data_IF_892991247399
#
_entry.id   IF_892991247399
#
_cell.length_a   1.000
_cell.length_b   1.000
_cell.length_c   1.000
_cell.angle_alpha   90.00
_cell.angle_beta   90.00
_cell.angle_gamma   90.00
#
_symmetry.space_group_name_H-M   'P 1'
#
loop_
_entity.id
_entity.type
_entity.pdbx_description
1 polymer ?
#
# COMPACT_ATOMS: atom_id res chain seq x y z
N UNK A 1 -52.03 -27.46 4.35
CA UNK A 1 -50.52 -27.26 4.79
C UNK A 1 -49.87 -27.46 4.35
N UNK A 2 -49.27 -26.11 3.69
CA UNK A 2 -48.13 -25.42 2.82
C UNK A 2 -47.30 -25.10 3.64
N UNK A 3 -46.05 -26.31 3.17
CA UNK A 3 -44.59 -26.00 3.57
C UNK A 3 -43.62 -24.71 3.30
N UNK A 4 -43.25 -24.26 3.97
CA UNK A 4 -42.30 -22.99 4.07
C UNK A 4 -40.89 -23.45 3.80
N UNK A 5 -40.67 -22.88 2.70
CA UNK A 5 -39.28 -22.86 2.43
C UNK A 5 -37.92 -22.36 3.42
N UNK A 6 -36.94 -22.60 3.45
CA UNK A 6 -35.81 -22.01 4.67
C UNK A 6 -35.29 -20.95 3.83
N UNK A 7 -35.64 -19.41 4.52
CA UNK A 7 -34.89 -18.21 4.12
C UNK A 7 -33.69 -17.88 4.16
N UNK A 8 -32.58 -17.92 3.27
CA UNK A 8 -30.84 -17.80 3.09
C UNK A 8 -31.14 -16.48 3.26
N UNK A 9 -30.18 -16.52 4.90
CA UNK A 9 -30.06 -15.04 5.63
C UNK A 9 -28.76 -15.00 4.89
N UNK A 10 -28.59 -13.96 4.11
CA UNK A 10 -27.61 -13.16 3.52
C UNK A 10 -26.63 -12.40 4.64
N UNK A 11 -25.84 -12.45 5.20
CA UNK A 11 -24.70 -11.93 6.17
C UNK A 11 -24.40 -10.34 5.34
N UNK A 12 -25.51 -9.78 5.13
CA UNK A 12 -24.64 -8.17 5.39
C UNK A 12 -23.48 -8.02 6.06
N UNK A 13 -22.22 -7.69 5.07
CA UNK A 13 -21.37 -6.84 5.69
C UNK A 13 -21.23 -5.39 5.46
N UNK A 14 -21.95 -4.99 7.11
CA UNK A 14 -22.18 -3.48 7.21
C UNK A 14 -21.20 -2.74 6.82
N UNK A 15 -21.23 -1.85 5.84
CA UNK A 15 -20.22 -1.10 5.35
C UNK A 15 -20.13 0.40 6.35
N UNK A 16 -19.65 0.38 7.28
CA UNK A 16 -19.69 1.74 8.14
C UNK A 16 -18.76 2.79 7.41
N UNK A 17 -19.64 3.72 7.44
CA UNK A 17 -18.86 5.19 7.17
C UNK A 17 -18.03 5.87 8.08
N UNK A 18 -16.92 5.42 7.78
CA UNK A 18 -15.66 6.15 8.68
C UNK A 18 -15.19 7.27 7.91
N UNK A 19 -15.06 8.23 8.40
CA UNK A 19 -14.65 9.04 7.40
C UNK A 19 -13.37 8.80 6.63
N UNK A 20 -13.68 8.74 5.30
CA UNK A 20 -12.35 8.15 4.90
C UNK A 20 -11.38 9.15 4.10
N UNK A 21 -10.27 8.88 4.07
CA UNK A 21 -9.27 9.82 3.82
C UNK A 21 -9.74 9.80 2.24
N UNK A 22 -9.38 11.05 1.28
CA UNK A 22 -10.03 10.87 -0.07
C UNK A 22 -8.93 10.44 -0.84
N UNK A 23 -8.95 9.88 -2.33
CA UNK A 23 -8.28 8.96 -2.79
C UNK A 23 -7.23 10.03 -3.42
N UNK A 24 -7.94 11.26 -3.57
CA UNK A 24 -7.27 12.46 -3.77
C UNK A 24 -6.13 13.22 -2.97
N UNK A 25 -6.34 13.18 -1.58
CA UNK A 25 -5.30 13.28 -0.68
C UNK A 25 -4.18 12.48 -0.47
N UNK A 26 -4.71 11.53 0.09
CA UNK A 26 -3.34 10.23 -0.39
C UNK A 26 -2.64 10.33 -1.26
N UNK A 27 -3.29 10.37 -2.41
CA UNK A 27 -2.18 10.38 -4.25
C UNK A 27 -1.30 12.09 -4.49
N UNK A 28 -1.85 13.22 -3.80
CA UNK A 28 -1.60 14.45 -3.31
C UNK A 28 -0.84 14.37 -2.60
N UNK A 29 -0.84 13.68 -1.46
CA UNK A 29 0.19 13.68 -0.41
C UNK A 29 1.72 12.51 -1.03
N UNK A 30 1.27 11.69 -1.87
CA UNK A 30 2.16 10.82 -2.38
C UNK A 30 3.16 11.33 -3.36
N UNK A 31 2.64 11.97 -4.66
CA UNK A 31 3.04 13.09 -5.52
C UNK A 31 3.72 13.96 -4.58
N UNK A 32 3.52 14.61 -3.64
CA UNK A 32 3.96 15.84 -2.71
C UNK A 32 5.14 14.95 -2.29
N UNK A 33 5.19 13.88 -1.65
CA UNK A 33 6.03 13.33 -1.01
C UNK A 33 7.23 12.77 -1.99
N UNK A 34 6.82 12.17 -3.20
CA UNK A 34 7.84 11.96 -4.34
C UNK A 34 8.52 13.27 -4.90
N UNK A 35 7.74 14.04 -5.27
CA UNK A 35 8.46 15.08 -5.77
C UNK A 35 9.37 16.13 -4.42
N UNK A 36 8.93 15.90 -3.14
CA UNK A 36 9.75 16.59 -1.91
C UNK A 36 11.03 15.54 -1.48
N UNK A 37 11.05 14.09 -2.08
CA UNK A 37 12.10 13.28 -1.97
C UNK A 37 12.73 13.61 -3.29
N UNK A 38 12.43 13.84 -4.34
CA UNK A 38 13.08 13.89 -5.56
C UNK A 38 13.68 15.79 -5.04
N UNK A 39 13.05 16.41 -4.62
CA UNK A 39 13.59 17.83 -3.90
C UNK A 39 14.71 17.60 -2.86
N UNK A 40 14.70 16.52 -1.94
CA UNK A 40 15.82 16.74 -1.14
C UNK A 40 16.64 15.71 -1.40
N UNK A 41 16.85 14.63 -2.26
CA UNK A 41 17.83 14.43 -3.12
C UNK A 41 18.50 15.45 -3.86
N UNK A 42 17.94 16.34 -4.79
CA UNK A 42 18.36 17.52 -5.70
C UNK A 42 19.19 18.55 -4.53
N UNK A 43 18.75 18.72 -2.98
CA UNK A 43 19.07 19.59 -2.09
C UNK A 43 20.56 19.32 -1.32
N UNK A 44 20.45 17.96 -1.24
CA UNK A 44 21.54 17.24 -0.90
C UNK A 44 23.29 17.36 -1.84
N UNK A 45 22.59 18.06 -3.24
CA UNK A 45 23.68 18.73 -4.03
C UNK A 45 23.87 19.91 -4.09
N UNK A 46 24.51 21.04 -3.88
CA UNK A 46 24.14 22.62 -3.17
C UNK A 46 23.72 23.52 -4.26
N UNK A 47 22.72 23.88 -4.03
CA UNK A 47 22.37 25.58 -4.59
C UNK A 47 21.35 25.56 -5.87
N UNK A 48 20.63 26.56 -4.63
CA UNK A 48 19.23 27.51 -4.79
C UNK A 48 18.24 27.39 -5.68
N UNK A 49 17.30 28.01 -5.07
CA UNK A 49 15.86 28.81 -5.42
C UNK A 49 15.05 28.29 -7.10
N UNK A 50 14.26 28.03 -6.81
CA UNK A 50 13.09 27.32 -7.76
C UNK A 50 11.92 27.73 -7.79
N UNK A 51 12.29 28.84 -9.05
CA UNK A 51 10.79 29.66 -9.37
C UNK A 51 9.71 28.92 -10.31
N UNK A 52 8.49 28.80 -10.14
CA UNK A 52 7.59 28.23 -10.74
C UNK A 52 7.94 28.63 -12.20
N UNK A 53 8.48 27.56 -13.37
CA UNK A 53 8.53 27.62 -14.87
C UNK A 53 9.69 26.83 -14.98
N UNK A 54 10.01 25.53 -15.58
CA UNK A 54 10.92 24.73 -15.70
C UNK A 54 10.96 23.67 -15.81
N UNK A 55 10.07 22.22 -16.07
CA UNK A 55 10.34 21.18 -15.68
C UNK A 55 11.13 19.96 -16.26
N UNK A 56 12.37 20.92 -17.03
CA UNK A 56 13.42 20.32 -17.27
C UNK A 56 15.01 20.31 -16.49
N UNK A 57 15.48 19.48 -15.73
CA UNK A 57 16.49 19.79 -15.37
C UNK A 57 17.52 18.39 -14.64
N UNK A 58 18.16 18.11 -15.59
CA UNK A 58 18.55 16.62 -15.49
C UNK A 58 18.98 15.90 -14.00
N UNK A 59 18.51 14.94 -13.45
CA UNK A 59 19.24 14.23 -12.13
C UNK A 59 20.36 13.78 -12.86
N UNK A 60 21.56 14.23 -12.78
CA UNK A 60 22.86 14.06 -12.73
C UNK A 60 23.19 13.19 -11.55
N UNK A 61 23.22 12.20 -11.56
CA UNK A 61 24.67 11.56 -10.82
C UNK A 61 24.23 10.34 -9.69
N UNK A 62 22.67 10.10 -9.02
CA UNK A 62 22.53 9.20 -8.10
C UNK A 62 21.41 8.59 -8.47
N UNK A 63 20.89 7.26 -8.52
CA UNK A 63 20.08 6.35 -8.53
C UNK A 63 18.69 7.11 -7.82
N UNK A 64 17.62 7.65 -8.86
CA UNK A 64 16.20 7.79 -8.29
C UNK A 64 15.50 7.14 -7.58
N UNK A 65 16.13 6.01 -7.76
CA UNK A 65 14.75 4.78 -6.53
C UNK A 65 15.40 4.98 -5.11
N UNK A 66 16.57 5.72 -4.44
CA UNK A 66 16.82 5.61 -3.05
C UNK A 66 16.03 6.87 -2.68
N UNK A 67 15.79 7.79 -3.42
CA UNK A 67 14.04 9.16 -3.22
C UNK A 67 13.19 8.04 -3.27
N UNK A 68 13.14 7.43 -3.81
CA UNK A 68 11.29 6.63 -4.05
C UNK A 68 11.47 5.60 -3.06
N UNK A 69 12.40 4.88 -2.35
CA UNK A 69 12.19 3.87 -1.44
C UNK A 69 11.71 4.82 0.12
N UNK A 70 12.41 5.99 0.01
CA UNK A 70 12.36 6.84 1.04
C UNK A 70 10.94 7.31 1.61
N UNK A 71 10.31 7.94 0.36
CA UNK A 71 9.10 8.27 0.04
C UNK A 71 7.93 7.67 0.58
N UNK A 72 8.14 6.39 0.95
CA UNK A 72 6.91 5.80 1.17
C UNK A 72 6.65 5.92 2.69
N UNK A 73 7.64 5.43 2.94
CA UNK A 73 7.82 5.97 4.83
C UNK A 73 7.64 6.74 5.61
N UNK A 74 7.82 7.85 5.15
CA UNK A 74 7.68 9.46 5.03
C UNK A 74 6.27 9.38 4.67
N UNK A 75 5.85 9.36 3.57
CA UNK A 75 4.32 9.09 3.16
C UNK A 75 3.38 8.69 4.57
N UNK A 76 3.62 7.24 4.67
CA UNK A 76 2.94 6.49 6.06
C UNK A 76 2.83 7.45 7.29
N UNK A 77 4.03 7.68 7.23
CA UNK A 77 4.23 8.62 8.56
C UNK A 77 3.00 9.38 9.11
N UNK A 78 2.67 10.49 7.65
CA UNK A 78 2.11 11.82 7.54
C UNK A 78 0.83 11.00 7.41
N UNK A 79 0.57 9.86 7.08
CA UNK A 79 -1.07 9.34 6.64
C UNK A 79 -1.43 9.02 8.43
N UNK A 80 -0.25 8.43 8.74
CA UNK A 80 -0.61 8.00 10.25
C UNK A 80 -1.06 9.08 11.36
N UNK A 81 -0.09 10.39 10.69
CA UNK A 81 -0.34 11.42 11.82
C UNK A 81 -2.04 12.25 11.26
N UNK A 82 -2.33 12.42 10.01
CA UNK A 82 -3.53 12.48 9.98
C UNK A 82 -4.88 11.72 10.39
N UNK A 83 -4.58 10.52 10.10
CA UNK A 83 -5.57 9.30 10.77
C UNK A 83 -5.31 9.74 12.32
N UNK A 84 -4.19 9.31 13.17
CA UNK A 84 -4.84 9.74 14.54
C UNK A 84 -5.30 11.30 14.70
N UNK A 85 -5.16 12.22 14.04
CA UNK A 85 -5.71 13.59 14.36
C UNK A 85 -7.12 13.54 13.53
N UNK A 86 -7.62 13.60 12.61
CA UNK A 86 -8.82 13.40 11.71
C UNK A 86 -9.59 12.08 12.44
N UNK A 87 -9.33 11.17 12.76
CA UNK A 87 -9.93 9.69 12.87
C UNK A 87 -10.63 9.14 11.87
N UNK A 88 -9.30 9.35 11.28
CA UNK A 88 -9.37 7.73 9.49
C UNK A 88 -8.80 6.27 10.19
N UNK A 89 -8.94 5.59 9.70
CA UNK A 89 -8.79 3.76 9.78
C UNK A 89 -8.50 3.42 8.47
N UNK A 90 -8.33 3.80 7.37
CA UNK A 90 -7.85 3.64 6.20
C UNK A 90 -6.67 3.38 5.94
N UNK A 91 -6.84 2.80 4.68
CA UNK A 91 -4.93 2.25 4.24
C UNK A 91 -5.58 2.80 2.86
N UNK A 92 -4.14 2.56 1.78
CA UNK A 92 -4.27 2.60 0.68
C UNK A 92 -3.30 2.06 -0.75
N UNK A 93 -3.00 1.12 -1.52
CA UNK A 93 -1.76 0.69 -2.01
C UNK A 93 -1.33 1.93 -3.15
N UNK A 94 -0.26 1.90 -3.40
CA UNK A 94 0.66 2.94 -3.78
C UNK A 94 1.73 2.45 -5.24
N UNK A 95 1.56 2.88 -6.42
CA UNK A 95 2.27 3.00 -7.38
C UNK A 95 2.97 3.82 -8.09
N UNK A 96 4.47 3.86 -8.14
CA UNK A 96 5.13 5.01 -8.85
C UNK A 96 5.65 4.24 -9.91
N UNK A 97 5.85 5.40 -11.14
CA UNK A 97 6.49 5.00 -12.66
C UNK A 97 7.37 6.53 -12.79
N UNK A 98 8.46 6.18 -12.68
CA UNK A 98 9.75 7.46 -13.29
C UNK A 98 9.95 6.85 -14.66
N UNK A 99 9.69 7.38 -15.49
CA UNK A 99 10.56 7.48 -16.82
C UNK A 99 10.87 8.16 -17.31
N UNK A 100 12.82 8.15 -17.63
CA UNK A 100 13.38 9.00 -18.21
C UNK A 100 14.44 8.43 -18.88
N UNK A 101 14.81 9.33 -19.51
CA UNK A 101 15.38 9.47 -20.93
C UNK A 101 14.83 10.20 -21.95
N UNK A 102 15.84 10.84 -23.05
CA UNK A 102 15.55 12.10 -23.99
C UNK A 102 15.22 11.13 -25.38
N UNK A 103 15.51 10.00 -25.42
CA UNK A 103 14.94 9.36 -26.84
C UNK A 103 14.50 8.02 -26.44
N UNK A 104 13.37 7.53 -27.54
CA UNK A 104 12.82 6.10 -27.04
C UNK A 104 13.86 4.89 -26.69
N UNK A 105 15.15 5.11 -27.56
CA UNK A 105 15.93 3.92 -27.54
C UNK A 105 16.80 3.89 -26.04
N UNK A 106 16.89 5.46 -24.77
CA UNK A 106 17.60 5.25 -23.63
C UNK A 106 16.43 5.73 -22.54
N UNK A 107 15.03 4.96 -22.88
CA UNK A 107 14.05 5.62 -21.77
C UNK A 107 13.96 4.27 -20.82
N UNK A 108 14.18 4.50 -19.60
CA UNK A 108 14.30 3.92 -18.43
C UNK A 108 13.53 4.25 -17.34
N UNK A 109 12.32 2.90 -17.19
CA UNK A 109 11.38 3.11 -16.33
C UNK A 109 12.04 2.73 -14.69
N UNK A 110 11.67 3.39 -13.82
CA UNK A 110 11.56 2.72 -12.40
C UNK A 110 10.24 2.94 -11.67
N UNK A 111 10.56 1.61 -10.98
CA UNK A 111 8.80 1.71 -10.62
C UNK A 111 9.23 1.64 -8.90
N UNK A 112 8.53 1.66 -8.40
CA UNK A 112 8.65 1.90 -6.81
C UNK A 112 6.74 1.31 -6.43
N UNK A 113 6.77 0.09 -5.43
CA UNK A 113 5.15 -0.01 -5.21
C UNK A 113 5.01 -0.65 -3.82
N UNK A 114 3.52 -0.41 -3.10
CA UNK A 114 3.00 -1.10 -1.98
C UNK A 114 1.98 -1.11 -2.36
N UNK A 115 1.63 -3.10 -1.72
CA UNK A 115 0.02 -3.08 -1.94
C UNK A 115 -0.01 -3.70 -3.18
N UNK A 116 -0.91 -4.74 -3.80
CA UNK A 116 -1.45 -5.35 -4.64
C UNK A 116 -2.03 -4.73 -6.53
N UNK A 117 -2.12 -3.28 -6.41
CA UNK A 117 -1.54 -2.27 -7.26
C UNK A 117 -1.00 -3.51 -8.39
N UNK A 118 -0.78 -2.91 -9.75
CA UNK A 118 0.24 -3.85 -10.50
C UNK A 118 0.20 -2.88 -11.85
N UNK A 119 1.25 -2.65 -12.52
CA UNK A 119 2.26 -2.45 -13.36
C UNK A 119 2.49 -3.16 -14.38
N UNK A 120 2.06 -2.64 -15.85
CA UNK A 120 1.99 -3.79 -17.00
C UNK A 120 2.02 -2.64 -17.91
N UNK A 121 3.60 -2.74 -18.50
CA UNK A 121 4.13 -3.12 -19.76
C UNK A 121 3.54 -3.37 -21.24
N UNK A 122 2.65 -2.87 -22.06
CA UNK A 122 2.95 -3.09 -23.45
C UNK A 122 3.97 -2.93 -24.22
N UNK A 123 4.83 -3.95 -24.30
CA UNK A 123 5.84 -4.22 -25.74
C UNK A 123 5.88 -4.68 -26.54
N UNK A 124 5.88 -4.51 -27.75
CA UNK A 124 6.12 -5.72 -29.14
C UNK A 124 4.34 -6.67 -29.07
N UNK A 125 3.14 -5.35 -28.53
CA UNK A 125 1.55 -6.62 -28.78
C UNK A 125 2.11 -7.14 -27.37
N UNK A 126 2.69 -7.70 -26.43
CA UNK A 126 3.16 -8.88 -25.42
C UNK A 126 2.77 -7.72 -23.96
N UNK A 127 1.89 -8.03 -23.11
CA UNK A 127 2.28 -7.86 -21.76
C UNK A 127 2.61 -8.01 -20.85
N UNK A 128 4.09 -7.55 -20.72
CA UNK A 128 5.03 -7.60 -19.65
C UNK A 128 4.04 -7.03 -18.38
N UNK A 129 4.46 -8.00 -17.19
CA UNK A 129 4.33 -7.29 -15.66
C UNK A 129 5.53 -7.36 -15.14
N UNK A 130 5.63 -5.96 -14.62
CA UNK A 130 7.05 -5.10 -14.14
C UNK A 130 6.69 -5.18 -12.76
N UNK A 131 5.44 -5.46 -11.92
CA UNK A 131 5.24 -5.88 -10.21
C UNK A 131 5.15 -7.05 -9.80
N UNK A 132 5.24 -7.30 -8.63
CA UNK A 132 4.56 -8.84 -8.16
C UNK A 132 3.82 -8.04 -6.82
N UNK A 133 2.33 -8.52 -7.22
CA UNK A 133 1.17 -8.22 -6.18
C UNK A 133 1.81 -8.34 -4.41
N UNK A 134 1.46 -7.56 -3.33
CA UNK A 134 1.86 -7.83 -2.22
C UNK A 134 0.81 -8.49 -1.49
N UNK A 135 0.39 -10.03 -1.49
CA UNK A 135 -0.22 -10.68 -1.25
C UNK A 135 0.03 -11.31 0.36
N UNK A 136 -0.81 -11.77 0.84
CA UNK A 136 -0.47 -12.51 2.30
C UNK A 136 -0.31 -14.09 1.84
N UNK A 137 -0.18 -14.57 0.78
CA UNK A 137 -0.16 -16.15 0.36
C UNK A 137 1.61 -16.13 -0.21
N UNK A 138 1.89 -14.66 -0.07
CA UNK A 138 3.25 -14.95 -0.70
C UNK A 138 4.70 -15.24 0.43
N UNK A 139 4.94 -16.32 0.56
CA UNK A 139 5.83 -16.53 1.77
C UNK A 139 6.67 -15.58 2.48
N UNK A 140 7.14 -14.97 1.77
CA UNK A 140 8.17 -13.98 2.63
C UNK A 140 7.27 -13.23 3.82
N UNK A 141 5.90 -12.73 2.56
CA UNK A 141 5.04 -11.96 3.73
C UNK A 141 4.09 -12.55 4.55
N UNK A 142 3.77 -13.86 4.10
CA UNK A 142 3.21 -14.27 5.14
C UNK A 142 4.24 -14.86 6.89
N UNK A 143 5.49 -15.04 6.69
CA UNK A 143 6.24 -14.95 7.37
C UNK A 143 6.61 -14.32 8.48
N UNK A 144 6.79 -12.76 7.40
CA UNK A 144 6.85 -11.33 8.19
C UNK A 144 5.43 -10.95 9.00
N UNK A 145 4.58 -11.15 8.45
CA UNK A 145 3.12 -11.34 9.47
C UNK A 145 2.74 -11.94 10.34
N UNK A 146 3.04 -13.62 10.39
CA UNK A 146 3.17 -14.14 11.30
C UNK A 146 4.56 -13.87 12.57
N UNK A 147 5.68 -13.64 12.34
CA UNK A 147 6.59 -13.13 12.95
C UNK A 147 6.48 -11.46 13.51
N UNK A 148 5.37 -10.78 13.27
CA UNK A 148 5.02 -9.49 13.57
C UNK A 148 3.81 -9.99 14.55
N UNK A 149 3.23 -11.22 14.83
CA UNK A 149 2.16 -11.62 16.16
C UNK A 149 0.80 -11.91 15.16
N UNK A 150 1.04 -11.71 13.75
CA UNK A 150 -0.46 -11.83 13.14
C UNK A 150 -1.00 -13.03 12.46
N UNK A 151 -1.59 -12.58 11.76
CA UNK A 151 -2.26 -14.36 11.13
C UNK A 151 -2.67 -13.91 9.76
N UNK A 152 -2.70 -15.28 9.43
CA UNK A 152 -2.95 -15.05 7.93
C UNK A 152 -3.89 -16.39 7.44
N UNK A 153 -4.93 -16.07 6.79
CA UNK A 153 -6.07 -17.03 6.59
C UNK A 153 -6.64 -16.90 5.21
N UNK A 154 -7.77 -17.88 4.95
CA UNK A 154 -7.72 -18.34 3.58
C UNK A 154 -9.29 -18.25 3.32
N UNK A 155 -10.06 -17.36 3.26
CA UNK A 155 -11.48 -17.18 3.56
C UNK A 155 -11.82 -16.80 2.52
N UNK A 156 -13.19 -17.67 1.84
CA UNK A 156 -13.78 -18.31 0.34
C UNK A 156 -12.82 -17.92 -0.60
N UNK A 157 -11.70 -18.80 -0.60
CA UNK A 157 -10.55 -18.75 -1.50
C UNK A 157 -9.52 -17.32 -1.50
N UNK A 158 -10.00 -16.31 -0.92
CA UNK A 158 -9.17 -14.94 -0.49
C UNK A 158 -8.10 -15.17 0.54
N UNK A 159 -6.72 -15.11 0.27
CA UNK A 159 -5.79 -14.64 1.55
C UNK A 159 -5.88 -13.47 2.13
N UNK A 160 -5.96 -13.77 3.74
CA UNK A 160 -6.54 -12.31 4.06
C UNK A 160 -5.38 -12.35 5.72
N UNK A 161 -4.53 -11.16 5.87
CA UNK A 161 -3.51 -10.96 6.99
C UNK A 161 -4.81 -9.84 8.24
N UNK A 162 -4.54 -10.42 9.28
CA UNK A 162 -4.83 -9.81 10.43
C UNK A 162 -3.96 -9.61 11.74
N UNK A 163 -4.00 -8.59 12.70
CA UNK A 163 -3.63 -8.66 13.81
C UNK A 163 -3.89 -9.75 14.57
N UNK A 164 -3.44 -9.96 16.00
CA UNK A 164 -3.11 -11.46 17.26
C UNK A 164 -4.60 -11.63 17.54
N UNK A 165 -5.30 -10.37 17.40
CA UNK A 165 -6.74 -10.56 17.85
C UNK A 165 -7.64 -11.21 16.96
N UNK A 166 -7.69 -10.79 15.65
CA UNK A 166 -8.20 -11.43 14.86
C UNK A 166 -7.75 -12.74 14.98
N UNK A 167 -6.83 -13.08 14.32
CA UNK A 167 -6.09 -14.35 14.21
C UNK A 167 -6.81 -15.38 15.83
N UNK A 168 -6.71 -14.72 16.65
CA UNK A 168 -7.24 -15.63 17.80
C UNK A 168 -8.78 -16.04 17.61
N UNK A 169 -9.29 -14.68 17.21
CA UNK A 169 -11.12 -15.02 16.79
C UNK A 169 -10.95 -15.52 15.49
N UNK A 170 -9.97 -16.31 14.52
CA UNK A 170 -10.73 -16.70 13.39
C UNK A 170 -10.27 -18.23 13.38
N UNK A 171 -9.60 -18.87 14.87
CA UNK A 171 -9.51 -20.42 15.41
C UNK A 171 -10.42 -20.67 15.84
N UNK A 172 -11.58 -19.35 16.78
CA UNK A 172 -12.29 -19.68 17.53
C UNK A 172 -13.37 -20.00 16.82
N UNK A 173 -14.05 -21.46 16.69
CA UNK A 173 -15.43 -21.70 15.81
C UNK A 173 -16.61 -21.32 16.55
N UNK A 174 -16.73 -20.83 18.12
CA UNK A 174 -17.84 -20.27 18.02
C UNK A 174 -17.86 -18.69 17.97
N UNK A 175 -17.24 -18.15 17.46
CA UNK A 175 -16.90 -16.73 17.40
C UNK A 175 -18.10 -16.43 16.62
N UNK A 176 -18.91 -15.40 17.20
CA UNK A 176 -19.58 -14.68 16.04
C UNK A 176 -19.44 -13.56 15.89
N UNK A 177 -19.29 -12.70 14.60
CA UNK A 177 -18.85 -11.81 14.06
C UNK A 177 -20.45 -10.56 15.20
N UNK A 178 -19.89 -10.06 15.56
CA UNK A 178 -20.70 -8.97 16.35
C UNK A 178 -20.06 -7.52 15.57
N UNK A 179 -21.13 -6.41 15.46
CA UNK A 179 -21.69 -5.13 14.77
C UNK A 179 -19.90 -4.51 15.22
N UNK A 180 -19.55 -4.63 16.65
CA UNK A 180 -18.22 -4.09 17.28
C UNK A 180 -16.83 -4.52 17.03
N UNK A 181 -16.84 -5.48 16.01
CA UNK A 181 -15.74 -5.79 15.49
C UNK A 181 -15.09 -5.03 14.76
N UNK A 182 -13.58 -4.83 15.11
CA UNK A 182 -12.99 -3.70 14.80
C UNK A 182 -11.66 -4.57 14.02
N UNK A 183 -11.82 -6.15 14.09
CA UNK A 183 -10.56 -6.56 13.66
C UNK A 183 -10.86 -6.16 12.12
N UNK A 184 -9.49 -5.99 11.18
CA UNK A 184 -9.24 -5.76 9.61
C UNK A 184 -8.87 -7.42 9.36
N UNK A 185 -9.41 -7.45 8.46
CA UNK A 185 -8.96 -8.78 7.66
C UNK A 185 -8.34 -8.13 6.08
N UNK A 186 -7.05 -7.86 5.92
CA UNK A 186 -7.16 -7.42 4.94
C UNK A 186 -6.36 -8.28 3.76
N UNK A 187 -7.00 -8.34 2.47
CA UNK A 187 -6.30 -8.69 1.21
C UNK A 187 -4.98 -9.02 0.87
N UNK A 188 -4.15 -7.28 1.42
CA UNK A 188 -3.04 -6.57 0.83
C UNK A 188 -1.99 -6.88 2.15
N UNK A 189 -0.53 -7.20 2.07
CA UNK A 189 0.51 -7.67 2.89
C UNK A 189 0.72 -6.20 3.18
N UNK A 190 1.01 -5.26 2.09
CA UNK A 190 1.78 -4.19 2.10
C UNK A 190 0.76 -2.78 2.03
N UNK A 191 0.59 -1.73 2.24
CA UNK A 191 -0.23 -0.67 2.85
C UNK A 191 0.38 0.50 3.14
N UNK A 192 -0.17 1.87 2.87
CA UNK A 192 0.16 3.26 3.43
C UNK A 192 -0.85 2.79 4.24
N UNK A 193 -1.21 3.84 5.53
CA UNK A 193 -2.14 3.95 6.33
C UNK A 193 -2.39 2.63 7.28
N UNK A 194 -3.87 2.63 7.24
CA UNK A 194 -3.81 1.07 8.50
C UNK A 194 -3.52 1.47 9.26
N UNK A 195 -4.29 2.55 10.26
CA UNK A 195 -3.27 2.32 11.37
C UNK A 195 -3.68 1.67 12.50
N UNK A 196 -4.73 0.61 12.32
CA UNK A 196 -5.09 -0.60 13.44
C UNK A 196 -4.25 -1.42 13.24
N UNK A 197 -3.46 -1.88 11.90
CA UNK A 197 -2.31 -3.28 11.67
C UNK A 197 -1.34 -2.52 12.07
N UNK A 198 -1.00 -1.62 12.20
CA UNK A 198 0.43 -0.35 12.48
C UNK A 198 0.74 -0.37 13.77
N UNK A 199 -0.02 -0.59 14.77
CA UNK A 199 -0.45 -0.03 15.78
C UNK A 199 1.77 -0.20 16.81
N UNK A 200 2.17 -1.32 16.28
CA UNK A 200 3.16 -1.79 16.89
C UNK A 200 4.29 -1.53 15.96
N UNK A 201 5.01 -0.50 16.17
CA UNK A 201 6.31 0.42 15.76
C UNK A 201 7.26 -0.40 15.47
N UNK A 202 7.18 -1.65 16.41
CA UNK A 202 8.81 -2.30 15.82
C UNK A 202 8.62 -3.42 15.28
N UNK A 203 7.68 -3.74 14.67
CA UNK A 203 6.92 -4.57 14.02
C UNK A 203 5.79 -4.46 14.15
N UNK A 204 5.18 -3.85 12.43
CA UNK A 204 4.03 -3.48 12.21
C UNK A 204 3.31 -4.98 11.47
N UNK A 205 2.29 -5.20 11.20
CA UNK A 205 1.33 -6.32 10.33
C UNK A 205 1.68 -5.94 9.01
N UNK A 206 1.47 -5.05 8.48
CA UNK A 206 1.62 -4.47 7.25
C UNK A 206 2.81 -3.66 7.25
N UNK A 207 3.45 -3.74 6.05
CA UNK A 207 4.94 -2.71 5.54
C UNK A 207 4.30 -2.22 5.06
N UNK A 208 5.17 -0.49 5.56
CA UNK A 208 4.84 0.06 4.14
C UNK A 208 6.55 0.47 3.33
N UNK A 209 6.90 -0.53 3.33
CA UNK A 209 8.72 -0.89 2.48
C UNK A 209 7.91 -1.28 1.28
N UNK A 210 8.53 -0.54 0.13
CA UNK A 210 8.11 -0.61 -1.70
C UNK A 210 9.16 -1.58 -1.61
N UNK A 211 8.73 -2.08 -3.07
CA UNK A 211 9.56 -2.81 -3.74
C UNK A 211 9.85 -1.87 -4.79
N UNK A 212 11.34 -2.25 -5.10
CA UNK A 212 11.73 -1.26 -6.33
C UNK A 212 12.19 -2.02 -7.36
N UNK A 213 11.93 -1.67 -9.01
CA UNK A 213 12.53 -1.95 -9.94
C UNK A 213 12.89 -1.17 -11.14
N UNK A 214 13.81 -1.77 -11.92
CA UNK A 214 14.17 -0.90 -12.87
C UNK A 214 14.47 -1.88 -14.19
N UNK A 215 14.09 -1.00 -14.99
CA UNK A 215 13.23 -1.91 -16.95
C UNK A 215 14.00 -0.79 -17.81
N UNK A 216 14.72 -1.32 -18.44
CA UNK A 216 15.19 -0.68 -20.04
C UNK A 216 14.05 -1.10 -20.90
#
# INVERSE_FOLDING_TARGET
>A
MAARSPQSTRAGISQRTSRTCTCSEAAASATAASTRAASSVVSKGGGRHYRRGGLQQAFSGSFPAGAMEEAFPLTDKELLQQARRKGFSDGTTALLLLVSGSAIEELSLYLCHVGDCRAVLCRGGAAVRLTQDHRPDRRDEQRRIKEAGGGVFQVSGIWRCTDAKGAARALDAKASFTDHDSTLYLSCSRTLGDPALKMNDDRPILSNVPDTSRHA
#
